data_IF_925414497248
#
_entry.id   IF_925414497248
#
_cell.length_a   1.000
_cell.length_b   1.000
_cell.length_c   1.000
_cell.angle_alpha   90.00
_cell.angle_beta   90.00
_cell.angle_gamma   90.00
#
_symmetry.space_group_name_H-M   'P 1'
#
loop_
_entity.id
_entity.type
_entity.pdbx_description
1 polymer ?
#
# COMPACT_ATOMS: atom_id res chain seq x y z
N UNK A 1 43.04 -57.92 1.17
CA UNK A 1 43.04 -57.78 -0.26
C UNK A 1 43.82 -56.76 -0.55
N UNK A 2 45.13 -57.59 -0.67
CA UNK A 2 46.75 -56.85 -1.45
C UNK A 2 46.91 -57.37 -2.86
N UNK A 3 46.74 -58.71 -2.70
CA UNK A 3 47.07 -59.20 -3.71
C UNK A 3 46.79 -59.53 -5.45
N UNK A 4 45.37 -58.61 -5.69
CA UNK A 4 45.03 -58.73 -6.49
C UNK A 4 45.41 -57.75 -7.55
N UNK A 5 45.72 -56.20 -7.06
CA UNK A 5 46.72 -55.88 -8.38
C UNK A 5 48.33 -55.16 -8.37
N UNK A 6 48.67 -56.37 -7.12
CA UNK A 6 49.69 -56.53 -7.76
C UNK A 6 50.42 -57.39 -8.69
N UNK A 7 49.01 -58.60 -8.74
CA UNK A 7 49.48 -59.11 -10.19
C UNK A 7 48.65 -59.14 -11.59
N UNK A 8 47.92 -57.69 -11.07
CA UNK A 8 47.34 -57.02 -12.29
C UNK A 8 48.08 -56.32 -12.70
N UNK A 9 49.42 -55.31 -12.25
CA UNK A 9 50.18 -54.44 -12.66
C UNK A 9 51.62 -55.11 -12.98
N UNK A 10 51.80 -56.78 -12.43
CA UNK A 10 52.67 -57.46 -12.80
C UNK A 10 52.11 -58.34 -14.42
N UNK A 11 51.30 -58.63 -14.15
CA UNK A 11 51.18 -59.38 -15.87
C UNK A 11 50.53 -58.01 -17.05
N UNK A 12 50.58 -56.99 -16.92
CA UNK A 12 50.43 -55.74 -17.76
C UNK A 12 51.40 -54.85 -17.80
N UNK A 13 52.69 -55.00 -16.77
CA UNK A 13 53.73 -54.02 -16.66
C UNK A 13 54.05 -53.92 -18.21
N UNK A 14 54.24 -55.20 -19.01
CA UNK A 14 54.78 -54.69 -20.45
C UNK A 14 54.09 -53.86 -21.15
N UNK A 15 52.52 -53.78 -21.19
CA UNK A 15 51.43 -52.42 -22.08
C UNK A 15 51.54 -51.53 -21.41
N UNK A 16 52.33 -51.17 -20.19
CA UNK A 16 52.40 -49.71 -19.54
C UNK A 16 53.68 -49.58 -20.15
N UNK A 17 54.80 -50.21 -20.46
CA UNK A 17 55.88 -49.43 -20.30
C UNK A 17 56.25 -49.52 -22.25
N UNK A 18 55.20 -50.17 -23.42
CA UNK A 18 55.45 -49.34 -24.44
C UNK A 18 54.37 -48.80 -25.23
N UNK A 19 53.45 -48.17 -24.33
CA UNK A 19 52.27 -47.18 -24.61
C UNK A 19 52.98 -45.74 -24.73
N UNK A 20 53.01 -45.42 -25.61
CA UNK A 20 53.61 -44.13 -25.92
C UNK A 20 51.97 -42.79 -26.19
N UNK A 21 52.09 -42.09 -24.78
CA UNK A 21 51.21 -41.43 -24.77
C UNK A 21 50.59 -40.26 -26.26
N UNK A 22 49.86 -40.16 -26.75
CA UNK A 22 50.01 -38.96 -27.92
C UNK A 22 50.24 -37.83 -27.69
N UNK A 23 51.24 -37.32 -28.03
CA UNK A 23 51.89 -36.08 -28.50
C UNK A 23 51.20 -34.78 -27.86
N UNK A 24 49.75 -34.86 -27.47
CA UNK A 24 48.78 -33.79 -27.20
C UNK A 24 47.90 -33.94 -25.82
N UNK A 25 48.33 -35.05 -25.37
CA UNK A 25 47.79 -35.49 -24.06
C UNK A 25 47.71 -34.04 -22.90
N UNK A 26 48.99 -33.78 -23.11
CA UNK A 26 48.88 -32.45 -22.16
C UNK A 26 48.56 -31.40 -22.40
N UNK A 27 48.12 -31.49 -23.32
CA UNK A 27 47.44 -30.13 -24.18
C UNK A 27 45.84 -30.18 -23.38
N UNK A 28 45.75 -31.36 -23.90
CA UNK A 28 44.32 -31.35 -23.96
C UNK A 28 43.73 -31.76 -22.06
N UNK A 29 45.05 -32.09 -21.16
CA UNK A 29 44.87 -32.05 -19.55
C UNK A 29 44.55 -30.60 -19.18
N UNK A 30 45.76 -29.45 -20.10
CA UNK A 30 45.86 -28.08 -19.70
C UNK A 30 44.74 -27.52 -19.81
N UNK A 31 43.90 -27.86 -21.41
CA UNK A 31 43.03 -27.14 -21.21
C UNK A 31 41.81 -27.59 -20.55
N UNK A 32 41.36 -28.66 -20.12
CA UNK A 32 40.43 -29.08 -19.44
C UNK A 32 40.43 -28.66 -18.05
N UNK A 33 41.99 -28.35 -17.34
CA UNK A 33 41.84 -28.07 -16.45
C UNK A 33 41.69 -25.96 -16.09
N UNK A 34 42.11 -25.31 -17.07
CA UNK A 34 42.00 -24.34 -17.15
C UNK A 34 40.42 -24.17 -18.06
N UNK A 35 39.74 -24.79 -18.30
CA UNK A 35 38.28 -25.04 -18.29
C UNK A 35 37.38 -24.94 -17.51
N UNK A 36 37.99 -26.14 -16.25
CA UNK A 36 37.27 -26.11 -15.07
C UNK A 36 37.37 -25.06 -13.78
N UNK A 37 38.71 -24.61 -14.14
CA UNK A 37 39.29 -23.17 -13.22
C UNK A 37 38.41 -21.60 -13.63
N UNK A 38 38.01 -21.56 -15.32
CA UNK A 38 36.96 -20.77 -15.57
C UNK A 38 35.83 -20.87 -15.26
N UNK A 39 35.38 -22.10 -14.99
CA UNK A 39 33.87 -22.49 -15.15
C UNK A 39 33.57 -22.05 -13.18
N UNK A 40 34.07 -21.48 -12.15
CA UNK A 40 34.16 -21.35 -11.15
C UNK A 40 34.41 -19.92 -10.60
N UNK A 41 34.20 -19.24 -11.69
CA UNK A 41 34.55 -17.56 -11.83
C UNK A 41 33.45 -16.83 -12.20
N UNK A 42 32.43 -17.67 -12.78
CA UNK A 42 31.10 -16.55 -12.99
C UNK A 42 29.84 -16.60 -12.39
N UNK A 43 30.10 -15.21 -11.33
CA UNK A 43 29.42 -15.23 -10.01
C UNK A 43 27.72 -15.34 -10.03
N UNK A 44 27.50 -15.98 -9.76
CA UNK A 44 25.75 -15.50 -9.75
C UNK A 44 25.44 -15.20 -8.73
N UNK A 45 25.93 -13.56 -8.71
CA UNK A 45 25.86 -12.53 -7.71
C UNK A 45 24.76 -11.56 -8.56
N UNK A 46 24.20 -11.85 -9.61
CA UNK A 46 23.03 -10.93 -10.02
C UNK A 46 21.21 -11.46 -9.80
N UNK A 47 21.66 -12.92 -9.65
CA UNK A 47 19.98 -13.56 -9.08
C UNK A 47 19.77 -13.25 -7.70
N UNK A 48 20.47 -13.10 -6.82
CA UNK A 48 20.18 -12.63 -5.70
C UNK A 48 19.56 -11.24 -5.04
N UNK A 49 20.26 -10.01 -5.85
CA UNK A 49 19.69 -8.76 -5.81
C UNK A 49 18.46 -8.65 -6.28
N UNK A 50 17.72 -9.40 -7.57
CA UNK A 50 16.60 -9.22 -8.25
C UNK A 50 15.22 -9.65 -6.69
N UNK A 51 15.62 -10.79 -6.00
CA UNK A 51 14.51 -11.43 -4.96
C UNK A 51 14.96 -9.77 -3.55
N UNK A 52 15.77 -9.67 -3.53
CA UNK A 52 16.05 -8.77 -2.40
C UNK A 52 15.65 -7.44 -3.31
N UNK A 53 15.62 -6.75 -4.07
CA UNK A 53 14.20 -5.45 -5.19
C UNK A 53 13.26 -5.80 -4.81
N UNK A 54 12.46 -7.31 -4.61
CA UNK A 54 10.74 -7.42 -5.24
C UNK A 54 10.71 -7.44 -3.73
N UNK A 55 11.12 -7.78 -2.71
CA UNK A 55 11.20 -7.63 -1.43
C UNK A 55 11.05 -6.47 -0.57
N UNK A 56 12.35 -5.59 -1.06
CA UNK A 56 12.05 -4.15 -0.41
C UNK A 56 10.89 -3.39 -1.00
N UNK A 57 10.24 -3.65 -2.35
CA UNK A 57 9.34 -2.87 -2.74
C UNK A 57 7.96 -3.45 -2.14
N UNK A 58 7.63 -4.80 -1.83
CA UNK A 58 6.84 -4.90 -0.76
C UNK A 58 6.91 -4.67 0.41
N UNK A 59 8.07 -5.23 0.92
CA UNK A 59 8.48 -3.91 2.05
C UNK A 59 7.59 -2.81 2.39
N UNK A 60 8.02 -1.49 0.96
CA UNK A 60 7.44 -0.42 1.00
C UNK A 60 6.46 -0.10 0.99
N UNK A 61 5.56 -1.06 -0.07
CA UNK A 61 3.95 -0.49 -0.65
C UNK A 61 3.25 -1.06 1.07
N UNK A 62 3.66 -2.11 1.58
CA UNK A 62 3.27 -2.82 2.81
C UNK A 62 3.58 -1.52 4.16
N UNK A 63 4.11 -0.76 4.40
CA UNK A 63 4.71 0.12 4.93
C UNK A 63 3.73 0.96 5.26
N UNK A 64 4.18 1.54 3.47
CA UNK A 64 3.40 2.98 3.07
C UNK A 64 2.03 2.45 3.48
N UNK A 65 0.98 1.69 2.99
CA UNK A 65 0.21 1.33 3.27
C UNK A 65 -0.36 0.83 5.06
N UNK A 66 0.56 0.37 5.84
CA UNK A 66 0.30 0.45 7.40
C UNK A 66 0.18 1.89 7.59
N UNK A 67 1.00 2.60 7.20
CA UNK A 67 1.36 3.95 8.02
C UNK A 67 0.00 4.93 7.06
N UNK A 68 -0.02 4.74 5.83
CA UNK A 68 -1.18 5.44 5.42
C UNK A 68 -3.01 5.31 5.72
N UNK A 69 -2.78 3.46 6.71
CA UNK A 69 -3.96 3.01 7.18
C UNK A 69 -4.01 3.36 8.70
N UNK A 70 -2.73 3.60 9.03
CA UNK A 70 -2.42 4.60 10.20
C UNK A 70 -2.90 5.76 10.97
N UNK A 71 -2.32 6.34 9.48
CA UNK A 71 -2.78 7.77 9.35
C UNK A 71 -4.38 8.35 9.25
N UNK A 72 -5.03 7.23 8.62
CA UNK A 72 -6.26 6.84 8.08
C UNK A 72 -7.08 6.90 9.44
N UNK A 73 -6.82 5.68 10.67
CA UNK A 73 -7.27 5.45 11.92
C UNK A 73 -6.82 6.42 12.96
N UNK A 74 -5.63 6.82 13.20
CA UNK A 74 -5.38 7.62 14.45
C UNK A 74 -6.05 9.25 14.68
N UNK A 75 -7.04 8.73 14.26
CA UNK A 75 -8.06 10.09 14.26
C UNK A 75 -9.58 9.67 15.33
N UNK A 76 -9.41 9.23 15.97
CA UNK A 76 -10.34 8.34 17.12
C UNK A 76 -9.82 8.61 18.00
N UNK A 77 -9.72 9.96 18.20
CA UNK A 77 -10.20 10.33 19.83
C UNK A 77 -11.31 10.04 20.62
N UNK A 78 -10.82 9.85 21.21
CA UNK A 78 -12.19 9.44 22.59
C UNK A 78 -11.69 9.81 23.67
N UNK A 79 -13.22 10.79 23.41
CA UNK A 79 -13.58 12.00 24.13
C UNK A 79 -14.61 11.00 25.67
N UNK A 80 -14.62 10.25 25.49
CA UNK A 80 -15.44 9.70 26.74
C UNK A 80 -15.13 9.72 28.21
N UNK A 81 -13.37 10.09 28.44
CA UNK A 81 -13.03 11.13 29.37
C UNK A 81 -13.37 12.42 30.03
N UNK A 82 -14.21 13.04 29.04
CA UNK A 82 -14.78 14.49 29.35
C UNK A 82 -16.26 14.45 29.16
N UNK A 83 -17.11 13.86 28.82
CA UNK A 83 -17.72 13.68 28.86
C UNK A 83 -18.64 12.52 27.93
N UNK A 84 -19.30 11.13 28.72
CA UNK A 84 -19.32 10.42 27.33
C UNK A 84 -20.57 9.87 26.38
N UNK A 85 -21.64 10.80 27.21
CA UNK A 85 -22.86 11.56 26.22
C UNK A 85 -22.54 12.14 24.92
N UNK A 86 -21.86 13.65 25.26
CA UNK A 86 -21.33 14.23 23.73
C UNK A 86 -20.28 13.38 23.19
N UNK A 87 -19.60 12.83 23.46
CA UNK A 87 -18.39 11.86 22.90
C UNK A 87 -19.39 11.19 21.94
N UNK A 88 -20.01 9.95 22.73
CA UNK A 88 -20.91 9.44 21.70
C UNK A 88 -21.67 10.36 20.69
N UNK A 89 -22.13 11.13 20.91
CA UNK A 89 -22.94 12.42 19.90
C UNK A 89 -21.94 12.61 18.82
N UNK A 90 -20.22 13.18 19.03
CA UNK A 90 -19.71 13.78 18.01
C UNK A 90 -19.28 12.34 17.41
N UNK A 91 -19.46 11.20 17.20
CA UNK A 91 -18.85 9.91 17.00
C UNK A 91 -20.01 9.45 15.90
N UNK A 92 -21.11 9.76 16.55
CA UNK A 92 -22.71 9.43 15.50
C UNK A 92 -22.44 10.32 14.69
N UNK A 93 -22.29 11.54 15.21
CA UNK A 93 -22.45 12.39 13.54
C UNK A 93 -21.22 12.66 12.99
N UNK A 94 -19.97 12.46 13.50
CA UNK A 94 -19.00 12.35 12.75
C UNK A 94 -19.31 11.40 11.43
N UNK A 95 -19.52 10.21 12.10
CA UNK A 95 -19.81 9.24 10.71
C UNK A 95 -20.79 9.41 9.61
N UNK A 96 -22.05 10.73 10.43
CA UNK A 96 -23.13 10.73 9.47
C UNK A 96 -22.51 11.80 8.53
N UNK A 97 -21.45 12.61 8.82
CA UNK A 97 -20.82 13.29 8.11
C UNK A 97 -20.18 13.03 6.84
N UNK A 98 -19.04 11.60 6.93
CA UNK A 98 -18.59 10.96 6.65
C UNK A 98 -19.80 10.28 5.46
N UNK A 99 -20.74 9.47 5.95
CA UNK A 99 -22.19 8.69 5.24
C UNK A 99 -22.49 9.57 3.81
N UNK A 100 -22.63 11.24 3.94
CA UNK A 100 -22.96 11.80 3.38
C UNK A 100 -22.08 12.48 2.46
N UNK A 101 -20.86 12.54 3.22
CA UNK A 101 -19.62 13.48 1.68
C UNK A 101 -19.70 11.61 0.61
N UNK A 102 -19.65 10.59 1.30
CA UNK A 102 -19.38 9.74 0.25
C UNK A 102 -20.78 9.34 -0.64
N UNK A 103 -22.11 9.71 0.02
CA UNK A 103 -22.73 10.14 -1.11
C UNK A 103 -23.08 10.91 -1.65
N UNK A 104 -22.61 11.99 -1.51
CA UNK A 104 -22.37 13.67 -2.54
C UNK A 104 -20.96 12.67 -3.59
N UNK A 105 -20.35 12.47 -2.99
CA UNK A 105 -19.35 12.08 -3.91
C UNK A 105 -19.82 10.74 -4.82
N UNK A 106 -20.62 10.25 -4.93
CA UNK A 106 -21.36 9.03 -5.83
C UNK A 106 -22.15 9.89 -6.55
N UNK A 107 -23.06 10.43 -6.05
CA UNK A 107 -24.22 11.10 -6.79
C UNK A 107 -23.63 12.15 -8.02
N UNK A 108 -22.81 12.64 -7.37
CA UNK A 108 -21.68 14.32 -8.60
C UNK A 108 -20.70 13.04 -9.17
N UNK A 109 -20.25 11.60 -9.10
CA UNK A 109 -19.63 11.53 -9.64
C UNK A 109 -19.38 11.67 -11.27
N UNK A 110 -20.47 11.76 -12.25
CA UNK A 110 -20.66 11.84 -13.42
C UNK A 110 -20.54 13.92 -13.67
N UNK A 111 -20.56 14.66 -12.40
CA UNK A 111 -20.20 16.12 -12.68
C UNK A 111 -19.19 16.42 -12.10
N UNK A 112 -17.66 16.53 -12.07
CA UNK A 112 -16.44 16.93 -11.18
C UNK A 112 -16.36 18.30 -10.81
N UNK A 113 -17.08 19.38 -11.80
CA UNK A 113 -17.22 20.33 -11.41
C UNK A 113 -18.42 20.90 -10.35
N UNK A 114 -19.07 20.42 -10.08
CA UNK A 114 -20.50 20.05 -9.28
C UNK A 114 -19.79 19.94 -8.04
N UNK A 115 -19.37 19.01 -8.09
CA UNK A 115 -18.90 17.78 -6.63
C UNK A 115 -17.75 18.91 -6.27
N UNK A 116 -16.98 19.37 -6.78
CA UNK A 116 -16.07 20.50 -6.23
C UNK A 116 -16.30 22.00 -5.91
N UNK A 117 -17.52 22.63 -6.55
CA UNK A 117 -18.54 23.59 -5.97
C UNK A 117 -18.77 23.30 -4.66
N UNK A 118 -19.58 22.31 -4.52
CA UNK A 118 -20.05 21.53 -2.91
C UNK A 118 -19.16 21.10 -2.24
N UNK A 119 -18.01 20.65 -2.20
CA UNK A 119 -16.87 20.03 -1.82
C UNK A 119 -16.58 21.49 -0.81
N UNK A 120 -15.83 22.25 -1.37
CA UNK A 120 -15.23 23.56 -1.00
C UNK A 120 -15.97 24.53 0.25
N UNK A 121 -17.09 23.87 0.18
CA UNK A 121 -17.83 24.65 1.93
C UNK A 121 -17.63 23.84 2.26
N UNK A 122 -17.93 22.50 2.32
CA UNK A 122 -17.67 21.29 2.94
C UNK A 122 -16.36 21.55 3.74
N UNK A 123 -14.78 21.62 2.70
CA UNK A 123 -14.00 21.49 3.68
C UNK A 123 -13.53 22.83 4.33
N UNK A 124 -14.15 24.06 3.99
CA UNK A 124 -14.16 24.78 5.13
C UNK A 124 -14.65 24.90 6.03
N UNK A 125 -15.32 24.27 6.59
CA UNK A 125 -16.25 23.75 7.62
C UNK A 125 -15.43 22.67 8.36
N UNK A 126 -14.89 21.55 7.76
CA UNK A 126 -13.58 20.98 8.18
C UNK A 126 -12.22 21.45 9.09
N UNK A 127 -12.19 22.11 7.93
CA UNK A 127 -10.40 23.02 8.34
C UNK A 127 -11.41 23.62 10.12
N UNK A 128 -12.21 23.98 9.96
CA UNK A 128 -13.11 24.82 11.87
C UNK A 128 -13.30 23.61 12.64
N UNK A 129 -13.30 22.56 12.37
CA UNK A 129 -13.49 21.20 12.78
C UNK A 129 -12.03 20.77 13.68
N UNK A 130 -10.92 20.46 12.39
CA UNK A 130 -9.95 20.21 12.99
C UNK A 130 -9.19 21.34 14.08
N UNK A 131 -9.30 22.72 13.61
CA UNK A 131 -9.07 23.33 14.89
C UNK A 131 -9.60 23.37 16.29
N UNK A 132 -10.90 22.91 16.02
CA UNK A 132 -11.11 22.69 17.46
C UNK A 132 -10.70 21.37 18.23
N UNK A 133 -10.54 21.01 17.17
CA UNK A 133 -9.90 19.24 17.56
C UNK A 133 -8.49 19.48 18.29
N UNK A 134 -7.75 20.13 17.54
CA UNK A 134 -6.29 20.86 18.09
C UNK A 134 -6.46 21.84 19.23
N UNK A 135 -7.49 22.67 19.69
CA UNK A 135 -7.73 23.41 20.79
C UNK A 135 -8.41 22.45 21.57
N UNK A 136 -8.85 21.54 21.66
CA UNK A 136 -9.99 21.07 22.54
C UNK A 136 -8.50 20.22 24.36
N UNK A 137 -7.44 19.71 23.12
CA UNK A 137 -6.39 19.28 24.20
C UNK A 137 -5.85 20.53 24.56
N UNK A 138 -5.77 22.04 24.87
CA UNK A 138 -5.71 23.14 25.47
C UNK A 138 -6.47 23.37 26.09
N UNK A 139 -7.62 23.36 25.71
CA UNK A 139 -9.04 23.87 26.18
C UNK A 139 -8.86 23.64 28.02
N UNK A 140 -9.48 25.08 28.45
CA UNK A 140 -9.97 24.97 30.16
C UNK A 140 -10.84 24.47 30.24
N UNK A 141 -11.91 24.45 28.90
CA UNK A 141 -13.10 23.86 29.15
C UNK A 141 -13.57 23.22 28.07
N UNK A 142 -13.12 21.93 28.00
CA UNK A 142 -12.64 20.99 27.16
C UNK A 142 -14.21 20.37 26.66
N UNK A 143 -15.21 20.06 27.93
CA UNK A 143 -16.57 19.99 27.58
C UNK A 143 -17.49 21.00 26.11
N UNK A 144 -17.22 22.36 26.89
CA UNK A 144 -17.58 23.36 25.45
C UNK A 144 -17.24 23.57 24.59
N UNK A 145 -15.61 22.79 24.55
CA UNK A 145 -14.98 22.72 22.80
C UNK A 145 -15.65 21.33 22.61
N UNK A 146 -15.96 20.49 23.10
CA UNK A 146 -16.64 19.20 22.55
C UNK A 146 -17.83 19.91 21.82
N UNK A 147 -18.82 20.41 22.47
CA UNK A 147 -20.14 20.92 22.28
C UNK A 147 -19.84 21.59 20.84
N UNK A 148 -18.62 22.56 20.56
CA UNK A 148 -18.53 23.21 19.48
C UNK A 148 -18.34 22.41 18.55
N UNK A 149 -17.56 21.34 18.80
CA UNK A 149 -17.51 20.61 17.98
C UNK A 149 -18.01 19.34 16.80
N UNK A 150 -19.40 19.31 18.09
CA UNK A 150 -20.64 18.94 17.90
C UNK A 150 -21.54 20.04 16.98
N UNK A 151 -21.28 20.77 17.53
CA UNK A 151 -21.98 21.75 16.50
C UNK A 151 -21.88 21.90 15.46
N UNK A 152 -20.11 22.37 15.11
CA UNK A 152 -19.49 22.19 13.74
C UNK A 152 -20.13 21.15 13.13
N UNK A 153 -20.46 19.93 13.37
CA UNK A 153 -20.71 18.35 13.12
C UNK A 153 -22.38 18.70 12.46
N UNK A 154 -22.98 19.16 12.92
CA UNK A 154 -24.62 19.43 12.76
C UNK A 154 -24.79 20.09 11.83
N UNK A 155 -23.83 21.52 11.30
CA UNK A 155 -24.06 22.41 10.44
C UNK A 155 -23.14 21.91 9.10
N UNK A 156 -22.27 20.31 9.59
CA UNK A 156 -21.74 19.94 7.97
C UNK A 156 -22.94 19.43 7.58
N UNK A 157 -23.78 18.54 8.51
CA UNK A 157 -24.81 17.99 7.89
C UNK A 157 -25.61 18.45 7.61
N UNK A 158 -26.46 19.31 7.86
CA UNK A 158 -27.31 20.10 7.59
C UNK A 158 -26.81 20.75 5.60
N UNK A 159 -25.38 21.31 6.10
CA UNK A 159 -25.53 21.68 4.30
C UNK A 159 -24.89 20.57 3.81
N UNK A 160 -24.77 19.13 3.89
CA UNK A 160 -24.49 17.95 3.33
C UNK A 160 -26.13 17.81 2.72
N UNK A 161 -26.89 17.95 3.50
CA UNK A 161 -28.50 17.29 3.29
C UNK A 161 -29.08 18.16 2.06
N UNK A 162 -28.81 19.63 2.46
CA UNK A 162 -29.19 20.97 1.41
C UNK A 162 -28.95 20.26 -0.13
N UNK A 163 -27.14 20.09 -0.21
CA UNK A 163 -26.48 19.47 -1.11
C UNK A 163 -26.95 18.24 -1.96
N UNK A 164 -27.20 17.37 -1.35
CA UNK A 164 -27.97 16.08 -1.57
C UNK A 164 -29.25 16.25 -2.22
N UNK A 165 -29.88 17.25 -1.43
CA UNK A 165 -31.33 17.54 -1.84
C UNK A 165 -31.55 17.79 -3.15
N UNK A 166 -30.53 19.21 -3.59
CA UNK A 166 -30.18 20.02 -4.69
C UNK A 166 -29.81 18.70 -5.80
N UNK A 167 -28.97 18.11 -5.28
CA UNK A 167 -28.43 17.02 -6.70
C UNK A 167 -29.90 16.23 -7.34
N UNK A 168 -30.09 15.93 -5.91
CA UNK A 168 -31.64 15.39 -6.36
C UNK A 168 -32.42 15.63 -6.85
N UNK A 169 -32.72 16.64 -6.84
CA UNK A 169 -33.43 17.63 -7.32
C UNK A 169 -33.06 17.46 -9.22
N UNK A 170 -31.85 18.13 -9.37
CA UNK A 170 -30.94 17.93 -10.85
C UNK A 170 -31.16 16.76 -11.37
N UNK A 171 -31.12 15.50 -11.17
CA UNK A 171 -30.93 14.09 -11.50
C UNK A 171 -32.64 13.68 -11.65
N UNK A 172 -33.44 14.22 -11.38
CA UNK A 172 -34.90 14.17 -11.76
C UNK A 172 -35.53 14.48 -12.88
N UNK A 173 -35.04 16.34 -12.65
CA UNK A 173 -35.07 17.19 -14.00
C UNK A 173 -34.56 16.15 -15.37
N UNK A 174 -33.11 16.16 -15.39
CA UNK A 174 -32.60 15.63 -16.25
C UNK A 174 -33.16 14.11 -17.00
N UNK A 175 -34.32 13.27 -15.91
CA UNK A 175 -34.61 11.88 -16.18
C UNK A 175 -36.24 12.39 -17.11
N UNK A 176 -36.81 13.39 -16.76
CA UNK A 176 -37.75 14.19 -17.45
C UNK A 176 -38.05 14.67 -18.43
N UNK A 177 -36.63 15.28 -18.91
CA UNK A 177 -35.98 15.66 -20.30
C UNK A 177 -36.10 14.20 -21.66
N UNK A 178 -35.86 13.30 -21.27
CA UNK A 178 -35.51 12.64 -22.60
C UNK A 178 -36.65 12.18 -23.65
N UNK A 179 -38.11 12.76 -23.47
CA UNK A 179 -39.12 12.50 -24.16
C UNK A 179 -39.66 14.07 -25.26
N UNK A 180 -39.00 15.54 -25.05
CA UNK A 180 -39.74 15.90 -25.94
C UNK A 180 -38.69 16.81 -26.61
N UNK A 181 -37.65 16.03 -27.08
CA UNK A 181 -37.24 15.92 -28.72
C UNK A 181 -37.42 14.48 -29.38
N UNK A 182 -39.04 14.49 -29.69
CA UNK A 182 -39.19 13.58 -30.67
C UNK A 182 -40.42 13.70 -31.49
#
# INVERSE_FOLDING_TARGET
MKGNIEKFISENKKLFDEAVPPENIWGNIERSLEENFQQKKKSKALKQRTFISIAAMFLLVCTAGILFYRTNQSNKQDYSNIDPILAKRQLEYASLVNEKRDALSAMAANDPNLYQEFSDVINKMQSNYKQLKEEIAQSPNKELTLEAMINNLQMQIEVLNQQLEVLNYIHQQEKKTPYENI
#
